data_IF_446714493327
#
_entry.id   IF_446714493327
#
_cell.length_a   1.000
_cell.length_b   1.000
_cell.length_c   1.000
_cell.angle_alpha   90.00
_cell.angle_beta   90.00
_cell.angle_gamma   90.00
#
_symmetry.space_group_name_H-M   'P 1'
#
loop_
_entity.id
_entity.type
_entity.pdbx_description
1 polymer ?
#
# COMPACT_ATOMS: atom_id res chain seq x y z
N UNK A 1 -21.87 -44.50 0.28
CA UNK A 1 -22.27 -44.55 1.65
C UNK A 1 -21.41 -43.95 2.66
N UNK A 2 -21.28 -43.18 3.18
CA UNK A 2 -21.15 -42.33 4.29
C UNK A 2 -21.40 -43.17 5.60
N UNK A 3 -20.07 -44.12 6.14
CA UNK A 3 -20.58 -44.78 7.20
C UNK A 3 -20.94 -43.52 8.55
N UNK A 4 -22.08 -44.10 8.92
CA UNK A 4 -22.36 -43.68 10.00
C UNK A 4 -21.42 -43.24 11.31
N UNK A 5 -21.24 -42.08 11.11
CA UNK A 5 -20.04 -41.54 12.64
C UNK A 5 -21.10 -42.55 13.65
N UNK A 6 -20.16 -43.03 14.44
CA UNK A 6 -20.52 -44.45 15.20
C UNK A 6 -21.15 -42.93 17.07
N UNK A 7 -22.22 -43.80 17.49
CA UNK A 7 -22.89 -42.47 18.00
C UNK A 7 -21.94 -42.10 19.23
N UNK A 8 -21.07 -42.59 19.71
CA UNK A 8 -19.65 -41.94 20.68
C UNK A 8 -19.61 -41.24 20.24
N UNK A 9 -18.63 -40.34 18.96
CA UNK A 9 -18.05 -39.67 18.25
C UNK A 9 -19.23 -38.00 17.95
N UNK A 10 -20.23 -38.47 18.22
CA UNK A 10 -21.60 -37.31 18.34
C UNK A 10 -21.46 -36.57 19.06
N UNK A 11 -21.25 -35.30 18.78
CA UNK A 11 -21.36 -34.30 19.83
C UNK A 11 -22.62 -33.35 19.91
N UNK A 12 -23.58 -32.39 20.80
CA UNK A 12 -24.75 -32.16 20.43
C UNK A 12 -24.32 -30.72 20.00
N UNK A 13 -25.36 -30.31 19.14
CA UNK A 13 -25.45 -28.74 18.19
C UNK A 13 -25.57 -27.57 19.61
N UNK A 14 -26.37 -28.06 20.09
CA UNK A 14 -26.31 -27.15 21.70
C UNK A 14 -25.85 -28.14 23.14
N UNK A 15 -25.58 -27.70 24.19
CA UNK A 15 -24.66 -26.77 23.93
C UNK A 15 -23.22 -26.57 23.16
N UNK A 16 -22.32 -27.64 23.30
CA UNK A 16 -21.39 -28.05 23.07
C UNK A 16 -20.94 -27.19 21.64
N UNK A 17 -21.31 -27.70 20.83
CA UNK A 17 -20.79 -27.21 18.99
C UNK A 17 -21.00 -25.70 19.12
N UNK A 18 -21.77 -25.21 19.69
CA UNK A 18 -22.31 -23.74 19.81
C UNK A 18 -21.46 -22.67 20.93
N UNK A 19 -21.01 -23.39 22.20
CA UNK A 19 -20.53 -22.64 22.81
C UNK A 19 -18.64 -22.47 22.01
N UNK A 20 -18.57 -23.47 21.66
CA UNK A 20 -16.64 -23.64 20.79
C UNK A 20 -16.87 -22.99 19.79
N UNK A 21 -17.79 -22.79 19.12
CA UNK A 21 -17.95 -22.09 17.78
C UNK A 21 -18.08 -20.19 18.25
N UNK A 22 -19.14 -20.14 19.47
CA UNK A 22 -19.50 -18.82 19.86
C UNK A 22 -17.88 -18.29 20.83
N UNK A 23 -17.18 -19.35 21.30
CA UNK A 23 -15.91 -18.54 21.92
C UNK A 23 -14.60 -18.65 21.25
N UNK A 24 -15.13 -19.17 20.15
CA UNK A 24 -13.41 -18.88 18.74
C UNK A 24 -14.03 -17.55 18.25
N UNK A 25 -15.62 -17.32 17.54
CA UNK A 25 -15.82 -15.79 16.98
C UNK A 25 -15.24 -15.43 18.17
N UNK A 26 -15.72 -14.83 19.26
CA UNK A 26 -15.79 -13.79 19.63
C UNK A 26 -14.34 -13.62 20.16
N UNK A 27 -13.32 -14.64 20.47
CA UNK A 27 -12.14 -14.47 20.58
C UNK A 27 -11.15 -13.96 19.20
N UNK A 28 -11.40 -14.75 18.59
CA UNK A 28 -10.79 -14.11 16.91
C UNK A 28 -11.72 -12.60 16.66
N UNK A 29 -12.83 -12.49 16.41
CA UNK A 29 -13.11 -11.06 16.57
C UNK A 29 -12.52 -9.70 17.34
N UNK A 30 -12.64 -10.05 18.78
CA UNK A 30 -12.14 -9.53 19.30
C UNK A 30 -10.26 -8.96 18.92
N UNK A 31 -9.61 -10.43 18.65
CA UNK A 31 -8.34 -9.73 18.50
C UNK A 31 -8.13 -9.57 17.03
N UNK A 32 -8.88 -9.46 16.15
CA UNK A 32 -8.77 -8.80 15.11
C UNK A 32 -9.04 -7.22 15.47
N UNK A 33 -10.06 -6.81 15.79
CA UNK A 33 -10.77 -5.36 16.77
C UNK A 33 -9.20 -4.66 17.02
N UNK A 34 -8.89 -5.68 18.11
CA UNK A 34 -7.30 -4.79 19.04
C UNK A 34 -6.63 -4.55 18.14
N UNK A 35 -6.09 -5.70 17.48
CA UNK A 35 -5.08 -5.65 16.12
C UNK A 35 -5.00 -4.16 15.50
N UNK A 36 -6.54 -4.30 14.48
CA UNK A 36 -6.88 -3.15 13.90
C UNK A 36 -6.78 -1.79 14.71
N UNK A 37 -7.74 -1.85 15.37
CA UNK A 37 -7.63 -0.59 16.50
C UNK A 37 -6.14 0.11 16.87
N UNK A 38 -5.57 -0.48 17.38
CA UNK A 38 -4.19 -0.14 17.78
C UNK A 38 -2.90 -0.22 16.94
N UNK A 39 -2.58 -1.16 16.11
CA UNK A 39 -1.99 -1.35 15.38
C UNK A 39 -2.06 -0.91 13.67
N UNK A 40 -3.15 -0.52 13.18
CA UNK A 40 -3.56 -0.31 11.79
C UNK A 40 -3.95 1.28 12.08
N UNK A 41 -3.43 1.98 11.76
CA UNK A 41 -4.42 3.63 11.16
C UNK A 41 -5.03 3.93 9.82
N UNK A 42 -6.18 4.49 9.87
CA UNK A 42 -6.99 4.35 8.78
C UNK A 42 -7.82 5.78 8.65
N UNK A 43 -6.54 6.79 8.44
CA UNK A 43 -7.11 8.49 8.03
C UNK A 43 -8.16 8.53 6.74
N UNK A 44 -8.61 9.16 6.63
CA UNK A 44 -9.97 9.39 6.26
C UNK A 44 -8.96 10.27 4.51
N UNK A 45 -9.08 9.79 3.89
CA UNK A 45 -8.38 10.56 2.53
C UNK A 45 -9.20 11.93 1.91
N UNK A 46 -9.26 12.78 1.11
CA UNK A 46 -9.72 13.60 0.36
C UNK A 46 -11.39 13.39 -0.11
N UNK A 47 -11.58 14.46 0.15
CA UNK A 47 -13.32 14.46 -0.79
C UNK A 47 -13.37 13.94 -2.02
N UNK A 48 -13.76 12.53 -2.68
CA UNK A 48 -13.45 12.06 -4.05
C UNK A 48 -14.02 13.83 -5.25
N UNK A 49 -13.04 13.75 -6.05
CA UNK A 49 -13.12 14.82 -7.20
C UNK A 49 -13.18 13.86 -8.19
N UNK A 50 -13.76 14.10 -9.29
CA UNK A 50 -14.24 13.20 -10.55
C UNK A 50 -13.41 13.97 -11.60
N UNK A 51 -12.95 15.25 -11.12
CA UNK A 51 -11.85 15.93 -11.66
C UNK A 51 -10.41 15.59 -12.05
N UNK A 52 -10.17 14.83 -10.73
CA UNK A 52 -9.09 14.71 -10.56
C UNK A 52 -8.62 12.95 -10.24
N UNK A 53 -7.84 12.33 -11.19
CA UNK A 53 -7.62 10.74 -10.80
C UNK A 53 -6.02 11.03 -9.95
N UNK A 54 -5.91 10.32 -8.71
CA UNK A 54 -4.87 10.27 -8.17
C UNK A 54 -4.09 9.29 -8.67
N UNK A 55 -2.44 9.27 -8.53
CA UNK A 55 -1.33 8.79 -9.58
C UNK A 55 -1.55 7.30 -9.10
N UNK A 56 -1.20 7.20 -7.99
CA UNK A 56 -1.62 5.63 -7.45
C UNK A 56 -2.74 5.36 -6.89
N UNK A 57 -3.54 4.67 -7.64
CA UNK A 57 -5.30 4.33 -7.10
C UNK A 57 -5.01 2.87 -6.98
N UNK A 58 -4.75 2.07 -5.67
CA UNK A 58 -4.86 0.64 -4.87
C UNK A 58 -5.78 0.10 -4.67
N UNK A 59 -6.27 -0.80 -5.39
CA UNK A 59 -7.10 -1.88 -5.62
C UNK A 59 -7.36 -2.17 -3.90
N UNK A 60 -8.59 -3.06 -3.45
CA UNK A 60 -8.91 -3.72 -2.35
C UNK A 60 -7.71 -5.03 -2.31
N UNK A 61 -6.89 -5.85 -1.56
CA UNK A 61 -5.90 -6.76 -1.39
C UNK A 61 -6.99 -8.02 -1.94
N UNK A 62 -8.05 -8.51 -1.67
CA UNK A 62 -8.67 -9.42 -2.34
C UNK A 62 -8.77 -9.27 -3.85
N UNK A 63 -9.01 -8.62 -4.38
CA UNK A 63 -8.81 -8.48 -5.97
C UNK A 63 -6.85 -8.06 -6.48
N UNK A 64 -5.73 -8.13 -5.51
CA UNK A 64 -4.96 -7.95 -6.24
C UNK A 64 -4.46 -8.83 -7.17
N UNK A 65 -4.88 -10.14 -7.12
CA UNK A 65 -4.65 -10.92 -8.13
C UNK A 65 -5.06 -10.93 -9.95
N UNK A 66 -6.16 -10.25 -9.51
CA UNK A 66 -7.18 -9.68 -10.81
C UNK A 66 -6.53 -8.56 -11.48
N UNK A 67 -5.99 -7.72 -10.48
CA UNK A 67 -4.37 -6.66 -11.02
C UNK A 67 -3.65 -7.15 -11.14
N UNK A 68 -3.27 -7.82 -11.09
CA UNK A 68 -2.20 -8.52 -11.65
C UNK A 68 -1.86 -9.52 -13.01
N UNK A 69 -3.24 -10.01 -13.34
CA UNK A 69 -3.85 -10.50 -14.39
C UNK A 69 -4.00 -8.99 -15.53
N UNK A 70 -4.28 -8.25 -14.81
CA UNK A 70 -4.58 -6.95 -15.91
C UNK A 70 -3.54 -6.33 -16.13
N UNK A 71 -2.07 -6.41 -15.66
CA UNK A 71 -0.71 -6.05 -16.27
C UNK A 71 -0.58 -7.24 -17.18
N UNK A 72 -0.94 -8.02 -17.34
CA UNK A 72 0.03 -9.08 -18.59
C UNK A 72 -0.96 -9.26 -19.52
N UNK A 73 -2.39 -9.06 -19.15
CA UNK A 73 -3.44 -10.10 -20.73
C UNK A 73 -4.45 -8.65 -20.95
N UNK A 74 -5.11 -9.27 -22.13
CA UNK A 74 -6.16 -7.81 -22.55
C UNK A 74 -6.95 -7.70 -21.65
N UNK A 75 -8.04 -6.22 -21.22
CA UNK A 75 -8.78 -5.88 -19.97
C UNK A 75 -10.06 -6.65 -20.27
N UNK A 76 -10.38 -7.15 -20.89
CA UNK A 76 -11.74 -7.98 -21.16
C UNK A 76 -11.52 -9.15 -21.09
N UNK A 77 -10.78 -9.68 -21.13
CA UNK A 77 -10.18 -11.29 -20.67
C UNK A 77 -9.48 -11.29 -19.40
N UNK A 78 -9.32 -10.69 -18.92
CA UNK A 78 -8.72 -10.52 -17.48
C UNK A 78 -10.12 -9.98 -16.92
N UNK A 79 -10.26 -8.97 -16.98
CA UNK A 79 -11.26 -8.17 -16.41
C UNK A 79 -12.53 -9.50 -15.97
N UNK A 80 -13.24 -9.79 -17.13
CA UNK A 80 -14.31 -10.35 -16.99
C UNK A 80 -14.29 -11.97 -17.62
N UNK A 81 -13.81 -12.43 -18.49
CA UNK A 81 -13.82 -13.58 -19.63
C UNK A 81 -13.26 -14.79 -18.01
N UNK A 82 -11.72 -14.19 -17.58
CA UNK A 82 -11.39 -15.16 -16.96
C UNK A 82 -12.11 -15.50 -15.54
N UNK A 83 -12.50 -14.19 -14.90
CA UNK A 83 -13.55 -14.45 -13.38
C UNK A 83 -14.57 -14.83 -13.81
N UNK A 84 -14.73 -15.02 -14.91
CA UNK A 84 -16.85 -15.10 -15.37
C UNK A 84 -16.07 -17.53 -15.13
N UNK A 85 -15.50 -17.09 -15.95
CA UNK A 85 -14.81 -18.81 -16.10
C UNK A 85 -14.56 -19.29 -15.45
N UNK A 86 -13.74 -18.64 -14.13
CA UNK A 86 -13.22 -19.37 -12.87
C UNK A 86 -14.71 -19.16 -12.23
N UNK A 87 -15.50 -18.56 -11.82
CA UNK A 87 -16.51 -18.82 -11.02
C UNK A 87 -17.65 -19.99 -11.59
N UNK A 88 -17.98 -20.13 -13.05
CA UNK A 88 -18.23 -21.27 -13.71
C UNK A 88 -17.74 -22.33 -13.39
N UNK A 89 -16.58 -22.60 -13.22
CA UNK A 89 -15.59 -23.36 -12.75
C UNK A 89 -15.86 -23.89 -11.51
N UNK A 90 -15.94 -23.10 -10.83
CA UNK A 90 -16.24 -23.52 -9.02
C UNK A 90 -17.42 -23.81 -9.37
N UNK A 91 -18.33 -23.44 -9.50
CA UNK A 91 -20.09 -23.95 -9.22
C UNK A 91 -19.86 -25.28 -10.44
N UNK A 92 -18.72 -25.55 -10.92
CA UNK A 92 -18.87 -27.00 -11.88
C UNK A 92 -17.94 -27.72 -11.48
N UNK A 93 -16.72 -27.21 -10.04
CA UNK A 93 -16.06 -29.02 -8.89
C UNK A 93 -17.00 -29.76 -8.71
N UNK A 94 -18.08 -29.68 -7.73
CA UNK A 94 -18.97 -31.02 -7.94
C UNK A 94 -18.98 -32.08 -9.00
N UNK A 95 -19.24 -31.29 -10.43
CA UNK A 95 -19.44 -32.62 -11.13
C UNK A 95 -18.34 -32.73 -11.78
N UNK A 96 -17.11 -32.24 -11.82
CA UNK A 96 -16.19 -32.83 -12.18
C UNK A 96 -15.04 -33.53 -11.34
N UNK A 97 -15.53 -33.18 -9.96
CA UNK A 97 -14.23 -34.29 -9.26
C UNK A 97 -15.47 -35.63 -8.23
N UNK A 98 -15.67 -36.36 -9.42
CA UNK A 98 -16.42 -37.70 -9.15
C UNK A 98 -15.77 -38.58 -7.82
N UNK A 99 -14.95 -38.27 -7.45
CA UNK A 99 -13.62 -39.18 -6.42
C UNK A 99 -14.59 -39.71 -5.67
N UNK A 100 -14.92 -40.96 -5.28
CA UNK A 100 -15.92 -41.82 -4.59
C UNK A 100 -15.22 -41.86 -3.45
N UNK A 101 -14.18 -41.82 -3.08
CA UNK A 101 -13.00 -41.47 -2.11
C UNK A 101 -13.24 -39.81 -1.64
N UNK A 102 -13.24 -39.74 0.11
CA UNK A 102 -13.28 -37.92 0.28
C UNK A 102 -12.15 -38.09 1.02
N UNK A 103 -11.18 -39.17 0.93
CA UNK A 103 -9.56 -39.01 1.55
C UNK A 103 -8.76 -38.15 1.03
N UNK A 104 -8.52 -37.43 1.73
CA UNK A 104 -6.91 -36.28 0.95
C UNK A 104 -6.21 -37.18 0.20
N UNK A 105 -5.16 -38.25 0.45
CA UNK A 105 -5.06 -39.33 -0.06
C UNK A 105 -4.94 -39.77 -1.67
N UNK A 106 -6.21 -39.81 -1.63
CA UNK A 106 -7.00 -40.73 -2.51
C UNK A 106 -7.39 -39.27 -3.79
N UNK A 107 -6.78 -38.23 -3.08
CA UNK A 107 -7.49 -37.08 -4.03
C UNK A 107 -5.96 -36.20 -4.31
N UNK A 108 -5.20 -36.88 -4.27
CA UNK A 108 -4.04 -36.13 -4.69
C UNK A 108 -3.77 -35.13 -5.89
N UNK A 109 -4.44 -35.83 -7.31
CA UNK A 109 -4.62 -34.67 -8.27
C UNK A 109 -5.44 -33.40 -8.10
N UNK A 110 -6.60 -33.63 -7.20
CA UNK A 110 -7.81 -32.37 -7.57
C UNK A 110 -6.80 -31.45 -5.93
N UNK A 111 -6.30 -32.17 -4.71
CA UNK A 111 -5.14 -31.47 -3.97
C UNK A 111 -4.06 -30.43 -4.80
N UNK A 112 -3.49 -31.16 -5.62
CA UNK A 112 -2.13 -30.70 -6.02
C UNK A 112 -2.45 -29.21 -7.06
N UNK A 113 -3.86 -29.28 -8.02
CA UNK A 113 -4.36 -28.76 -8.78
C UNK A 113 -4.73 -27.43 -8.07
N UNK A 114 -5.60 -27.93 -6.81
CA UNK A 114 -5.86 -26.40 -6.07
C UNK A 114 -4.23 -25.72 -5.48
N UNK A 115 -3.71 -26.43 -4.87
CA UNK A 115 -2.00 -25.89 -4.39
C UNK A 115 -1.33 -24.88 -5.84
N UNK A 116 -1.92 -25.53 -6.57
CA UNK A 116 -1.29 -25.02 -7.95
C UNK A 116 -1.88 -23.64 -8.54
N UNK A 117 -3.39 -23.87 -8.26
CA UNK A 117 -4.36 -22.53 -8.65
C UNK A 117 -3.98 -21.51 -7.27
N UNK A 118 -3.79 -22.07 -6.02
CA UNK A 118 -3.62 -21.02 -4.63
C UNK A 118 -2.17 -20.15 -5.12
N UNK A 119 -0.93 -21.34 -5.25
CA UNK A 119 0.36 -20.64 -5.62
C UNK A 119 0.16 -19.40 -7.15
N UNK A 120 -0.44 -19.81 -8.45
CA UNK A 120 -0.85 -18.89 -9.39
C UNK A 120 -1.53 -17.46 -8.68
N UNK A 121 -2.50 -17.27 -7.84
CA UNK A 121 -3.30 -16.71 -7.09
C UNK A 121 -2.50 -15.49 -6.39
N UNK A 122 -1.61 -16.30 -5.28
CA UNK A 122 -0.86 -15.51 -4.78
C UNK A 122 0.44 -15.10 -5.49
N UNK A 123 0.90 -15.46 -6.89
CA UNK A 123 2.07 -14.64 -7.79
C UNK A 123 1.03 -13.73 -8.45
N UNK A 124 -0.25 -13.75 -9.11
CA UNK A 124 -1.04 -12.94 -9.36
C UNK A 124 -1.02 -11.87 -8.67
N UNK A 125 -1.08 -12.02 -6.84
CA UNK A 125 -1.81 -11.07 -5.96
C UNK A 125 -0.35 -10.34 -6.27
N UNK A 126 1.02 -10.65 -5.43
CA UNK A 126 2.25 -10.43 -5.53
C UNK A 126 2.14 -9.00 -7.11
N UNK A 127 1.90 -9.70 -8.24
CA UNK A 127 1.80 -9.01 -9.65
C UNK A 127 1.15 -7.61 -9.23
N UNK A 128 -0.42 -7.60 -8.54
CA UNK A 128 -1.35 -6.98 -8.52
C UNK A 128 -0.81 -5.45 -7.40
N UNK A 129 -0.12 -6.17 -6.89
CA UNK A 129 0.91 -4.73 -5.90
C UNK A 129 1.41 -3.92 -6.76
N UNK A 130 1.54 -2.19 -6.52
CA UNK A 130 1.76 -1.13 -7.25
C UNK A 130 2.87 -1.51 -7.56
N UNK A 131 3.86 -1.84 -6.73
CA UNK A 131 5.15 -1.86 -6.89
C UNK A 131 5.53 -2.78 -8.60
N UNK A 132 4.36 -3.68 -8.55
CA UNK A 132 4.77 -4.53 -10.18
C UNK A 132 4.69 -3.91 -11.19
N UNK A 133 5.59 -3.66 -12.01
CA UNK A 133 5.05 -2.74 -14.02
C UNK A 133 4.04 -1.57 -13.75
N UNK A 134 4.53 -0.75 -12.42
CA UNK A 134 3.71 0.46 -12.34
C UNK A 134 5.14 1.46 -12.33
N UNK A 135 5.56 2.09 -13.41
CA UNK A 135 6.35 2.98 -13.23
C UNK A 135 5.79 4.20 -14.14
N UNK A 136 5.50 5.36 -13.13
CA UNK A 136 5.08 6.95 -13.52
C UNK A 136 6.81 7.53 -13.84
N UNK A 137 6.52 8.98 -14.39
CA UNK A 137 8.10 9.20 -14.35
C UNK A 137 8.79 9.34 -13.38
N UNK A 138 10.16 9.51 -13.61
CA UNK A 138 10.78 9.75 -12.01
C UNK A 138 10.63 10.73 -11.14
N UNK A 139 10.47 11.60 -11.69
CA UNK A 139 10.23 12.50 -11.35
C UNK A 139 8.84 12.83 -10.14
N UNK A 140 7.91 12.39 -10.79
CA UNK A 140 6.73 12.52 -10.19
C UNK A 140 6.38 11.26 -9.54
N UNK A 141 7.16 10.49 -9.42
CA UNK A 141 7.04 8.93 -8.10
C UNK A 141 8.19 9.53 -6.84
N UNK A 142 9.43 10.19 -6.80
CA UNK A 142 10.03 10.78 -6.22
C UNK A 142 8.83 11.76 -5.34
N UNK A 143 8.78 12.98 -5.95
CA UNK A 143 7.71 13.56 -5.29
C UNK A 143 6.35 12.87 -4.52
N UNK A 144 5.69 11.82 -5.18
CA UNK A 144 4.58 11.10 -5.05
C UNK A 144 5.09 10.63 -3.59
N UNK A 145 6.36 10.00 -3.55
CA UNK A 145 6.50 9.10 -2.36
C UNK A 145 6.77 10.02 -0.82
N UNK A 146 7.13 11.31 -1.19
CA UNK A 146 7.60 12.19 0.34
C UNK A 146 6.17 12.76 -0.02
N UNK A 147 5.52 13.50 -0.60
CA UNK A 147 4.06 14.47 -0.25
C UNK A 147 3.42 14.22 -1.31
N UNK A 148 2.25 12.43 -1.07
CA UNK A 148 1.75 12.10 -1.99
C UNK A 148 -0.03 13.24 -1.92
N UNK A 149 -0.14 13.17 -3.31
CA UNK A 149 -1.62 14.00 -3.64
C UNK A 149 -2.51 13.48 -2.46
N UNK A 150 -2.57 12.45 -2.33
CA UNK A 150 -3.81 11.73 -1.38
C UNK A 150 -3.32 10.75 -0.20
N UNK A 151 -3.78 10.97 1.40
CA UNK A 151 -2.73 9.81 1.91
C UNK A 151 -1.83 10.63 2.98
N UNK A 152 -1.14 9.68 3.43
CA UNK A 152 0.22 10.14 4.69
C UNK A 152 1.29 10.12 3.60
N UNK A 153 2.38 11.34 3.88
CA UNK A 153 3.45 11.17 3.40
C UNK A 153 4.58 11.81 4.55
N UNK A 154 6.01 11.60 4.19
CA UNK A 154 6.61 11.66 5.30
C UNK A 154 7.27 13.65 5.45
N UNK A 155 6.40 14.47 4.54
CA UNK A 155 6.75 15.63 4.74
C UNK A 155 5.20 15.84 5.52
N UNK A 156 4.00 15.03 5.54
CA UNK A 156 2.99 15.81 5.96
C UNK A 156 2.88 15.35 7.53
N UNK A 157 3.73 14.21 8.29
CA UNK A 157 4.00 13.35 9.28
C UNK A 157 4.83 14.41 9.95
N UNK A 158 6.03 14.74 9.65
CA UNK A 158 6.61 16.01 10.09
C UNK A 158 6.19 16.94 10.86
N UNK A 159 4.93 17.47 10.31
CA UNK A 159 4.24 18.87 10.44
C UNK A 159 5.04 19.38 9.81
N UNK A 160 4.02 20.80 10.12
CA UNK A 160 4.17 22.44 9.72
C UNK A 160 5.42 23.04 10.70
N UNK A 161 5.63 22.47 11.79
CA UNK A 161 6.68 23.26 12.77
C UNK A 161 8.11 22.71 12.30
N UNK A 162 8.10 21.84 11.78
CA UNK A 162 9.52 21.19 11.60
C UNK A 162 10.01 21.43 9.72
N UNK A 163 8.91 22.81 9.34
CA UNK A 163 9.77 22.67 7.94
C UNK A 163 10.32 24.14 7.90
N UNK A 164 11.49 23.93 8.11
CA UNK A 164 12.39 25.32 7.84
C UNK A 164 12.00 26.12 6.49
N UNK A 165 12.06 27.77 6.78
CA UNK A 165 11.70 28.34 5.49
C UNK A 165 13.50 28.57 4.78
N UNK A 166 13.36 28.17 3.23
CA UNK A 166 14.30 27.89 2.76
C UNK A 166 14.53 27.16 1.31
N UNK A 167 15.95 27.51 0.62
CA UNK A 167 15.45 27.08 -0.58
C UNK A 167 16.86 25.89 -0.28
N UNK A 168 16.75 24.32 -0.53
CA UNK A 168 17.34 23.53 -0.29
C UNK A 168 17.72 22.62 -1.84
N UNK A 169 18.74 22.97 -1.98
CA UNK A 169 19.52 22.23 -3.24
C UNK A 169 20.20 20.84 -3.18
N UNK A 170 19.53 20.07 -3.69
CA UNK A 170 20.18 18.24 -3.58
C UNK A 170 21.86 17.98 -3.91
N UNK A 171 21.95 18.70 -4.79
CA UNK A 171 23.61 18.99 -4.73
C UNK A 171 24.51 19.93 -4.15
N UNK A 172 24.07 20.67 -3.08
CA UNK A 172 24.73 21.29 -1.76
C UNK A 172 24.29 20.40 -0.76
N UNK A 173 24.34 19.06 -0.71
CA UNK A 173 24.04 18.33 0.47
C UNK A 173 23.32 19.38 1.82
N UNK A 174 21.91 20.06 1.53
CA UNK A 174 21.40 20.77 2.84
C UNK A 174 21.30 20.03 4.17
N UNK A 175 21.95 20.52 5.05
CA UNK A 175 21.30 20.67 6.28
C UNK A 175 21.01 21.16 7.14
N UNK A 176 19.85 20.82 7.85
CA UNK A 176 19.24 22.10 8.60
C UNK A 176 19.04 21.97 10.12
N UNK A 177 18.98 22.77 10.84
CA UNK A 177 19.17 22.15 12.70
C UNK A 177 18.02 20.97 13.09
N UNK A 178 17.21 20.97 12.07
CA UNK A 178 16.15 19.84 12.35
C UNK A 178 16.06 18.59 11.55
N UNK A 179 16.44 17.28 12.75
CA UNK A 179 16.46 16.17 12.46
C UNK A 179 15.55 15.37 11.89
N UNK A 180 14.53 15.66 11.61
CA UNK A 180 13.03 15.10 10.97
C UNK A 180 13.09 15.47 9.61
N UNK A 181 13.62 17.18 9.59
CA UNK A 181 13.84 17.86 8.00
C UNK A 181 15.02 16.95 7.29
N UNK A 182 16.21 17.06 8.10
CA UNK A 182 16.89 16.52 7.66
C UNK A 182 17.12 14.97 6.64
N UNK A 183 16.01 14.00 7.46
CA UNK A 183 15.64 12.76 7.28
C UNK A 183 15.08 12.55 5.52
N UNK A 184 13.92 14.04 5.77
CA UNK A 184 13.24 13.93 4.59
C UNK A 184 14.26 14.56 3.03
N UNK A 185 15.45 15.72 3.62
CA UNK A 185 16.08 16.26 2.01
C UNK A 185 16.69 14.92 1.84
N UNK A 186 17.28 14.00 2.94
CA UNK A 186 18.16 12.16 2.59
C UNK A 186 17.32 11.63 1.75
N UNK A 187 16.09 11.52 1.91
CA UNK A 187 14.93 10.69 1.24
C UNK A 187 14.46 11.36 0.16
N UNK A 188 14.60 12.43 -0.47
CA UNK A 188 14.28 13.48 -1.83
C UNK A 188 15.98 13.28 -2.57
N UNK A 189 16.99 13.37 -1.86
CA UNK A 189 18.64 12.95 -2.30
C UNK A 189 18.26 11.41 -2.44
N UNK A 190 17.97 10.12 -1.89
CA UNK A 190 18.04 9.07 -2.16
C UNK A 190 16.87 8.62 -3.72
N UNK A 191 15.78 9.27 -3.48
CA UNK A 191 15.10 8.85 -4.40
C UNK A 191 15.71 9.34 -5.51
N UNK A 192 16.41 10.41 -5.93
CA UNK A 192 16.62 11.15 -7.29
C UNK A 192 17.89 10.55 -7.68
N UNK A 193 18.59 9.91 -6.78
CA UNK A 193 20.19 8.48 -7.09
C UNK A 193 19.47 7.58 -7.32
N UNK A 194 18.45 6.86 -6.58
CA UNK A 194 17.91 5.57 -6.94
C UNK A 194 17.38 5.93 -8.53
N UNK A 195 16.51 6.69 -9.25
CA UNK A 195 15.84 6.50 -10.28
C UNK A 195 17.22 7.23 -11.79
N UNK A 196 17.89 7.65 -11.01
CA UNK A 196 19.10 8.01 -11.68
C UNK A 196 20.28 6.56 -12.39
N UNK A 197 20.17 5.99 -11.27
CA UNK A 197 20.63 4.67 -11.46
C UNK A 197 20.18 3.48 -12.43
N UNK A 198 18.81 4.04 -12.50
CA UNK A 198 17.74 2.73 -12.66
C UNK A 198 16.90 2.96 -13.60
N UNK A 199 16.64 4.42 -14.22
CA UNK A 199 16.23 5.09 -15.40
C UNK A 199 17.11 5.18 -16.52
N UNK A 200 17.40 5.19 -17.60
CA UNK A 200 18.39 5.36 -18.65
C UNK A 200 18.15 7.12 -19.40
N UNK A 201 16.23 7.16 -19.12
CA UNK A 201 16.26 8.74 -19.11
C UNK A 201 16.21 9.94 -18.29
N UNK A 202 16.79 9.25 -16.64
CA UNK A 202 16.98 10.13 -16.24
C UNK A 202 18.27 10.87 -15.77
N UNK A 203 19.17 11.79 -16.65
CA UNK A 203 20.63 11.70 -16.71
C UNK A 203 20.98 12.63 -16.18
N UNK A 204 21.83 12.78 -14.81
CA UNK A 204 22.34 14.09 -14.47
C UNK A 204 20.94 14.74 -13.43
N UNK A 205 20.03 14.26 -12.88
CA UNK A 205 19.05 14.90 -12.09
C UNK A 205 19.16 16.11 -11.07
N UNK A 206 18.51 16.64 -10.44
CA UNK A 206 18.93 17.23 -9.65
C UNK A 206 17.84 18.19 -8.98
N UNK A 207 17.22 17.80 -7.48
CA UNK A 207 16.02 18.26 -6.97
C UNK A 207 16.41 20.29 -5.77
N UNK A 208 15.40 20.44 -6.70
CA UNK A 208 15.34 21.57 -5.43
C UNK A 208 14.24 22.29 -4.95
N UNK A 209 14.39 21.64 -3.98
CA UNK A 209 12.91 22.06 -2.38
C UNK A 209 12.86 23.43 -1.93
N UNK A 210 12.14 24.03 -2.28
CA UNK A 210 11.65 25.52 -1.89
C UNK A 210 10.75 25.77 -0.76
N UNK A 211 10.91 26.41 0.69
CA UNK A 211 9.68 26.26 1.14
C UNK A 211 9.50 27.64 1.85
N UNK A 212 8.14 27.99 1.25
CA UNK A 212 8.22 29.84 1.42
C UNK A 212 7.13 29.80 2.28
N UNK A 213 6.94 31.14 3.60
CA UNK A 213 5.44 31.21 4.00
C UNK A 213 5.13 32.32 3.19
N UNK A 214 3.80 31.99 2.72
CA UNK A 214 2.83 32.55 1.97
C UNK A 214 1.75 33.46 2.87
N UNK A 215 1.58 32.84 3.82
CA UNK A 215 0.41 33.18 5.23
C UNK A 215 0.92 33.35 6.19
N UNK A 216 0.54 34.09 6.96
CA UNK A 216 1.21 33.58 8.81
C UNK A 216 1.19 32.04 8.87
N UNK A 217 0.29 30.93 8.82
CA UNK A 217 -0.02 29.85 9.01
C UNK A 217 0.02 28.98 7.86
N UNK A 218 0.30 29.44 6.54
CA UNK A 218 0.25 28.88 5.16
C UNK A 218 2.21 28.78 5.12
N UNK A 219 2.48 27.89 4.90
CA UNK A 219 3.47 27.44 4.24
C UNK A 219 3.29 26.75 2.87
N UNK A 220 3.87 27.19 1.42
CA UNK A 220 4.26 26.45 0.03
C UNK A 220 5.31 26.28 0.25
N UNK A 221 5.20 24.71 -0.10
CA UNK A 221 6.49 23.47 -0.60
C UNK A 221 6.31 23.48 -1.85
N UNK A 222 7.70 23.64 -2.11
CA UNK A 222 7.27 23.23 -4.55
C UNK A 222 8.56 22.51 -4.52
N UNK A 223 8.35 21.69 -5.45
CA UNK A 223 8.90 20.38 -5.70
C UNK A 223 10.06 20.89 -6.85
N UNK A 224 10.96 20.87 -7.09
CA UNK A 224 11.72 21.29 -8.54
C UNK A 224 12.46 19.60 -8.72
N UNK A 225 12.26 19.09 -10.13
CA UNK A 225 13.47 18.41 -10.06
C UNK A 225 13.87 18.63 -11.73
N UNK A 226 15.01 18.70 -11.75
CA UNK A 226 15.87 19.34 -13.52
C UNK A 226 16.40 18.02 -13.83
N UNK A 227 16.39 17.70 -15.11
CA UNK A 227 17.48 16.86 -15.74
C UNK A 227 17.62 16.36 -16.97
N UNK A 228 18.62 16.14 -17.38
CA UNK A 228 18.71 15.94 -18.74
C UNK A 228 17.70 15.20 -19.65
N UNK A 229 17.23 14.88 -20.25
CA UNK A 229 17.04 13.71 -21.59
C UNK A 229 17.77 13.03 -21.96
N UNK A 230 17.29 11.99 -22.93
CA UNK A 230 18.61 11.04 -23.77
C UNK A 230 19.16 11.97 -25.21
N UNK A 231 17.85 13.20 -25.16
CA UNK A 231 18.05 13.62 -26.47
C UNK A 231 18.87 15.10 -26.25
N UNK A 232 19.47 15.31 -24.80
CA UNK A 232 20.00 16.12 -24.25
C UNK A 232 19.42 17.30 -24.14
N UNK A 233 18.11 17.27 -24.16
CA UNK A 233 17.12 18.23 -23.74
C UNK A 233 16.69 18.70 -22.35
N UNK A 234 17.22 19.45 -21.58
CA UNK A 234 16.95 19.80 -20.07
C UNK A 234 15.02 19.82 -20.36
N UNK A 235 15.04 18.55 -19.08
CA UNK A 235 13.33 18.90 -18.65
C UNK A 235 13.13 19.23 -16.96
N UNK A 236 12.04 19.64 -16.96
CA UNK A 236 12.06 20.17 -15.47
C UNK A 236 10.30 19.52 -15.17
N UNK A 237 10.05 19.49 -13.92
CA UNK A 237 9.54 18.82 -13.10
C UNK A 237 9.15 19.81 -12.12
N UNK A 238 7.70 20.33 -11.75
CA UNK A 238 7.34 21.52 -10.78
C UNK A 238 6.63 20.98 -10.37
N UNK A 239 6.21 20.70 -9.06
CA UNK A 239 4.62 20.72 -8.14
C UNK A 239 4.93 21.39 -6.99
N UNK A 240 3.18 21.68 -6.62
CA UNK A 240 3.64 22.67 -5.43
C UNK A 240 2.72 22.09 -4.50
N UNK A 241 2.69 22.23 -3.39
CA UNK A 241 1.79 22.08 -2.19
C UNK A 241 1.51 22.82 -0.80
N UNK A 242 0.28 22.96 -0.39
CA UNK A 242 0.24 23.99 0.78
C UNK A 242 0.45 22.96 1.80
N UNK A 243 0.93 23.63 3.04
CA UNK A 243 0.58 23.12 4.42
C UNK A 243 0.38 24.24 5.30
N UNK A 244 -0.72 24.39 5.86
CA UNK A 244 -1.54 24.76 6.87
C UNK A 244 -1.37 24.36 8.42
N UNK A 245 -1.03 25.22 9.38
CA UNK A 245 -0.64 24.63 10.67
C UNK A 245 -2.13 24.15 10.72
N UNK A 246 -3.15 24.13 10.39
CA UNK A 246 -3.98 24.31 11.94
C UNK A 246 -4.80 22.81 11.17
N UNK A 247 -3.75 22.21 9.79
CA UNK A 247 -3.86 20.41 8.43
C UNK A 247 -4.35 19.90 9.48
N UNK A 248 -3.55 19.67 11.05
CA UNK A 248 -3.79 18.62 11.65
C UNK A 248 -3.14 17.23 11.25
N UNK A 249 -2.39 17.28 9.64
CA UNK A 249 -1.76 16.01 9.41
C UNK A 249 -1.15 15.41 10.48
N UNK A 250 -0.07 15.77 11.08
CA UNK A 250 0.73 15.03 11.89
C UNK A 250 0.27 14.57 13.03
N UNK A 251 -1.57 15.06 13.73
CA UNK A 251 -2.23 14.41 14.70
C UNK A 251 -2.54 13.31 13.94
N UNK A 252 -3.40 13.41 12.68
CA UNK A 252 -4.06 12.13 12.12
C UNK A 252 -3.06 11.20 11.78
N UNK A 253 -1.90 10.97 11.31
CA UNK A 253 -0.99 11.02 10.93
C UNK A 253 0.46 9.90 10.70
N UNK A 254 0.54 10.86 12.47
CA UNK A 254 1.58 10.68 13.08
C UNK A 254 1.73 9.44 13.74
N UNK A 255 3.16 8.99 14.16
CA UNK A 255 3.46 7.95 14.46
C UNK A 255 2.69 7.69 15.96
N UNK A 256 1.91 6.72 15.75
CA UNK A 256 0.84 6.75 17.03
C UNK A 256 2.08 6.83 18.77
N UNK A 257 2.17 7.60 19.73
CA UNK A 257 3.01 7.83 20.36
C UNK A 257 2.26 6.79 21.51
N UNK A 258 3.91 6.15 21.81
CA UNK A 258 3.89 5.05 22.55
C UNK A 258 4.75 5.83 23.45
N UNK A 259 4.92 6.65 23.63
CA UNK A 259 5.62 7.23 24.95
C UNK A 259 4.61 6.88 25.80
N UNK A 260 4.17 6.10 26.26
CA UNK A 260 3.45 5.14 27.29
C UNK A 260 4.06 3.51 27.45
N UNK A 261 4.33 3.24 26.90
CA UNK A 261 5.11 2.05 26.84
C UNK A 261 6.46 2.64 27.25
N UNK A 262 7.27 3.53 26.78
CA UNK A 262 8.61 3.89 27.47
C UNK A 262 8.36 4.22 29.14
N UNK A 263 9.71 3.65 30.08
CA UNK A 263 9.51 4.02 30.82
C UNK A 263 10.05 5.42 31.60
N UNK A 264 9.78 6.02 32.06
CA UNK A 264 9.73 7.68 32.00
C UNK A 264 11.76 7.82 32.25
N UNK A 265 11.75 8.76 31.36
CA UNK A 265 13.18 9.03 31.17
C UNK A 265 13.29 9.22 33.03
N UNK A 266 14.61 8.84 33.69
CA UNK A 266 15.04 9.22 34.91
C UNK A 266 15.19 11.01 34.69
N UNK A 267 14.74 11.49 35.55
CA UNK A 267 15.31 13.41 35.48
C UNK A 267 16.90 13.07 35.98
#
# INVERSE_FOLDING_TARGET
>A
TANKVPADRRVYFLPDVMIDEATFLIGFTTLMVVITAFFFSAPLESIANPQSTPLHTVAPWYFYWLQGLLKIADKTVAGVIVPGVLLVLLMGIPYLDRNPSRRGRDRRVAIISGVVAGIVMLVLSWMGTPYYAVQGAPSVEIVQELMPEEGMGPVREIGYGHLPIGVYDTRENPITDDEEFNHILHEFEAGIAHFAETDPSFINPYGILRVTQEQPSLKRIAWEINWLSPEGKEERFLRTFFLHEDSLYWEQYGLKDFSFVRPPAEE
#
